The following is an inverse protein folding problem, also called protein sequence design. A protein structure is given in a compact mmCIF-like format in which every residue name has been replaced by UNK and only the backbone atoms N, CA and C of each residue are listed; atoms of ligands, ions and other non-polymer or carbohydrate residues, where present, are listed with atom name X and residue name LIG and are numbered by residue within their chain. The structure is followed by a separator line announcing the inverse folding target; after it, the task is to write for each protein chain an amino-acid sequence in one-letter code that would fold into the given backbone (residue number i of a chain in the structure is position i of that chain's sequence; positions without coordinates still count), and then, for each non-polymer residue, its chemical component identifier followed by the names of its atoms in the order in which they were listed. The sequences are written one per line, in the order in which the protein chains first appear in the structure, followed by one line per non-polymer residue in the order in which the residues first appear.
data_IF_811515532324
#
_entry.id   IF_811515532324
#
_cell.length_a   1.000
_cell.length_b   1.000
_cell.length_c   1.000
_cell.angle_alpha   90.00
_cell.angle_beta   90.00
_cell.angle_gamma   90.00
#
_symmetry.space_group_name_H-M   'P 1'
#
loop_
_entity.id
_entity.type
_entity.pdbx_description
1 polymer ?
#
# COMPACT_ATOMS: atom_id res chain seq x y z
N UNK A 1 -15.47 -3.17 5.73
CA UNK A 1 -15.55 -3.05 7.79
C UNK A 1 -14.45 -3.21 8.56
N UNK A 2 -13.67 -3.92 8.47
CA UNK A 2 -12.29 -4.32 9.10
C UNK A 2 -11.48 -2.52 9.29
N UNK A 3 -11.36 -1.84 8.56
CA UNK A 3 -10.81 -0.26 8.36
C UNK A 3 -11.12 0.31 9.84
N UNK A 4 -12.60 0.23 9.18
CA UNK A 4 -13.66 1.22 9.96
C UNK A 4 -13.63 1.06 11.51
N UNK A 5 -13.78 -0.26 12.13
CA UNK A 5 -13.27 -0.92 13.14
C UNK A 5 -12.26 -0.20 14.02
N UNK A 6 -10.91 -0.19 13.28
CA UNK A 6 -9.58 0.07 13.76
C UNK A 6 -9.45 1.63 13.26
N UNK A 7 -10.46 2.52 13.37
CA UNK A 7 -10.70 4.44 13.37
C UNK A 7 -11.97 4.53 13.43
N UNK A 8 -12.36 4.36 14.27
CA UNK A 8 -14.13 4.60 14.05
C UNK A 8 -14.45 5.87 14.52
N UNK A 9 -13.89 6.63 15.31
CA UNK A 9 -14.49 8.16 15.53
C UNK A 9 -13.88 9.14 14.64
N UNK A 10 -12.77 9.24 14.12
CA UNK A 10 -12.64 10.21 12.90
C UNK A 10 -11.83 10.10 11.68
N UNK A 11 -12.16 8.41 11.30
CA UNK A 11 -11.35 7.98 10.44
C UNK A 11 -9.75 7.55 10.42
N UNK A 12 -9.45 7.32 9.41
CA UNK A 12 -7.93 7.49 9.42
C UNK A 12 -7.40 8.56 8.40
N UNK A 13 -7.95 9.57 8.17
CA UNK A 13 -7.53 10.72 7.49
C UNK A 13 -8.20 11.06 6.07
N UNK A 14 -7.90 12.13 5.11
CA UNK A 14 -8.01 11.97 3.90
C UNK A 14 -6.92 11.26 3.33
N UNK A 15 -7.24 10.47 2.02
CA UNK A 15 -6.48 9.14 1.34
C UNK A 15 -5.93 7.97 2.27
N UNK A 16 -7.10 7.62 2.96
CA UNK A 16 -6.89 6.90 3.92
C UNK A 16 -6.97 5.20 3.36
N UNK A 17 -7.74 5.42 1.98
CA UNK A 17 -8.12 4.57 1.49
C UNK A 17 -6.97 3.90 0.87
N UNK A 18 -6.66 4.63 0.07
CA UNK A 18 -5.37 4.66 -1.12
C UNK A 18 -3.92 3.74 -0.05
N UNK A 19 -4.03 4.48 0.86
CA UNK A 19 -2.89 4.32 1.89
C UNK A 19 -3.06 2.87 2.73
N UNK A 20 -4.14 2.18 2.98
CA UNK A 20 -4.91 1.25 3.77
C UNK A 20 -5.30 -0.19 3.05
N UNK A 21 -5.93 0.23 1.95
CA UNK A 21 -6.55 -0.73 1.82
C UNK A 21 -5.96 -2.15 1.18
N UNK A 22 -4.57 -1.85 1.35
CA UNK A 22 -3.89 -3.29 1.20
C UNK A 22 -3.69 -4.31 2.09
N UNK A 23 -3.57 -3.46 3.29
CA UNK A 23 -3.79 -4.13 4.53
C UNK A 23 -5.44 -5.14 4.28
N UNK A 24 -6.33 -4.47 4.53
CA UNK A 24 -7.36 -5.07 4.50
C UNK A 24 -8.07 -5.63 3.45
N UNK A 25 -7.39 -6.04 2.49
CA UNK A 25 -8.16 -6.18 1.78
C UNK A 25 -8.42 -7.99 1.29
N UNK A 26 -9.21 -8.58 1.29
CA UNK A 26 -9.88 -9.94 0.84
C UNK A 26 -9.36 -10.95 -0.60
N UNK A 27 -8.50 -10.35 -1.34
CA UNK A 27 -8.45 -10.58 -2.45
C UNK A 27 -6.97 -9.60 -3.23
N UNK A 28 -6.20 -9.89 -4.23
CA UNK A 28 -5.21 -9.04 -5.11
C UNK A 28 -6.02 -7.76 -6.04
N UNK A 29 -6.73 -7.28 -5.51
CA UNK A 29 -7.68 -6.43 -6.06
C UNK A 29 -7.27 -4.65 -6.21
N UNK A 30 -6.50 -4.64 -7.04
CA UNK A 30 -5.94 -3.13 -7.37
C UNK A 30 -7.14 -2.32 -7.07
N UNK A 31 -6.92 -0.86 -6.54
CA UNK A 31 -7.86 0.10 -5.74
C UNK A 31 -7.03 1.46 -5.41
N UNK A 32 -7.11 2.39 -6.31
CA UNK A 32 -7.20 3.83 -5.69
C UNK A 32 -8.82 4.49 -5.30
N UNK A 33 -9.71 4.22 -5.37
CA UNK A 33 -10.28 5.02 -4.37
C UNK A 33 -11.67 3.51 -4.19
N UNK A 34 -12.23 3.64 -2.66
CA UNK A 34 -13.80 2.96 -2.38
C UNK A 34 -14.47 3.19 -3.56
N UNK A 35 -14.99 1.97 -4.23
CA UNK A 35 -16.62 2.21 -5.30
C UNK A 35 -17.39 2.71 -4.28
N UNK A 36 -17.61 3.88 -3.45
CA UNK A 36 -19.24 4.25 -2.74
C UNK A 36 -18.60 5.52 -2.38
N UNK A 37 -18.53 6.92 -2.75
CA UNK A 37 -18.24 7.72 -2.19
C UNK A 37 -18.26 7.76 -0.11
N UNK A 38 -19.33 7.06 0.13
CA UNK A 38 -20.21 7.35 1.12
C UNK A 38 -19.33 6.33 2.35
N UNK A 39 -18.47 5.30 1.26
CA UNK A 39 -17.61 4.50 2.34
C UNK A 39 -16.31 4.80 2.14
N UNK A 40 -15.81 5.63 1.39
CA UNK A 40 -14.44 6.46 0.81
C UNK A 40 -14.47 7.43 1.64
N UNK A 41 -15.88 8.59 2.47
CA UNK A 41 -15.94 9.28 3.65
C UNK A 41 -16.06 9.05 4.61
N UNK A 42 -16.63 7.83 5.18
CA UNK A 42 -16.64 7.42 6.37
C UNK A 42 -15.52 6.45 6.65
N UNK A 43 -14.45 5.80 5.80
CA UNK A 43 -13.14 5.77 6.20
C UNK A 43 -12.45 6.86 6.31
N UNK A 44 -12.55 7.90 5.49
CA UNK A 44 -11.49 9.27 6.03
C UNK A 44 -11.95 10.23 6.84
N UNK A 45 -13.51 9.92 7.39
CA UNK A 45 -13.23 10.88 8.16
C UNK A 45 -14.40 9.77 9.46
N UNK A 46 -14.48 9.29 9.70
CA UNK A 46 -15.13 8.07 10.62
C UNK A 46 -16.86 8.53 10.90
N UNK A 47 -17.06 7.89 11.54
CA UNK A 47 -18.58 7.67 12.00
C UNK A 47 -19.00 9.26 12.28
N UNK A 48 -18.06 9.77 13.14
CA UNK A 48 -18.20 11.54 13.30
C UNK A 48 -18.67 12.39 12.04
N UNK A 49 -17.54 12.23 11.06
CA UNK A 49 -17.18 12.85 9.84
C UNK A 49 -18.78 12.79 9.10
N UNK A 50 -19.02 11.07 9.12
CA UNK A 50 -20.42 10.42 8.03
C UNK A 50 -21.86 11.35 8.71
N UNK A 51 -21.99 11.31 10.08
CA UNK A 51 -22.98 11.84 10.85
C UNK A 51 -23.32 13.31 10.68
N UNK A 52 -22.08 13.83 10.85
CA UNK A 52 -22.21 15.39 9.83
C UNK A 52 -22.57 15.17 8.40
N UNK A 53 -22.26 14.92 7.31
CA UNK A 53 -22.46 14.81 5.77
C UNK A 53 -23.84 14.24 6.03
N UNK A 54 -24.53 12.95 6.57
CA UNK A 54 -25.80 13.10 6.77
C UNK A 54 -27.05 14.11 6.91
N UNK A 55 -26.41 14.48 7.96
CA UNK A 55 -27.10 15.60 9.06
C UNK A 55 -27.03 16.34 8.28
N UNK A 56 -26.41 17.17 8.04
CA UNK A 56 -26.35 18.54 6.53
C UNK A 56 -27.35 18.12 5.42
N UNK A 57 -27.13 17.09 4.75
CA UNK A 57 -28.20 16.58 3.79
C UNK A 57 -29.29 16.54 4.18
N UNK A 58 -29.43 15.89 4.72
CA UNK A 58 -30.83 15.49 6.17
C UNK A 58 -32.10 16.77 6.30
N UNK A 59 -30.94 17.93 6.79
CA UNK A 59 -31.47 19.47 6.85
C UNK A 59 -32.06 19.79 5.29
N UNK A 60 -31.04 20.03 4.71
CA UNK A 60 -31.08 20.72 3.29
C UNK A 60 -32.50 19.67 2.76
N UNK A 61 -32.68 18.48 2.53
CA UNK A 61 -33.80 17.54 1.52
C UNK A 61 -34.71 17.86 2.73
N UNK A 62 -34.77 17.81 4.30
CA UNK A 62 -35.89 18.07 4.59
C UNK A 62 -36.70 19.59 4.80
N UNK A 63 -35.92 20.73 4.70
CA UNK A 63 -36.29 22.11 4.62
C UNK A 63 -36.76 22.22 3.00
N UNK A 64 -35.79 21.26 2.02
CA UNK A 64 -36.54 21.54 0.58
C UNK A 64 -37.64 21.10 0.74
N UNK A 65 -38.23 19.78 0.66
CA UNK A 65 -39.38 18.84 1.03
C UNK A 65 -40.44 19.92 1.72
N UNK A 66 -40.41 20.40 2.91
CA UNK A 66 -41.01 21.04 3.45
C UNK A 66 -41.86 22.20 2.53
N UNK A 67 -41.03 23.41 2.45
CA UNK A 67 -40.69 24.36 1.20
C UNK A 67 -41.63 23.77 -0.25
N UNK A 68 -41.15 22.85 -0.53
CA UNK A 68 -41.48 22.69 -1.91
C UNK A 68 -43.46 21.97 -1.58
N UNK A 69 -43.95 21.44 -0.50
CA UNK A 69 -45.01 21.12 0.01
C UNK A 69 -46.14 22.22 0.30
N UNK A 70 -45.55 23.38 0.46
CA UNK A 70 -46.24 24.91 0.43
C UNK A 70 -46.15 25.39 -0.58
N UNK A 71 -45.01 25.28 -1.34
CA UNK A 71 -45.01 26.09 -2.91
C UNK A 71 -46.19 26.29 -3.80
N UNK A 72 -46.91 27.13 -4.66
CA UNK A 72 -46.89 27.28 -5.75
C UNK A 72 -46.03 26.87 -6.52
N UNK A 73 -46.95 25.85 -7.85
CA UNK A 73 -46.42 25.31 -9.41
C UNK A 73 -45.10 25.98 -9.88
N UNK A 74 -45.10 27.76 -9.77
CA UNK A 74 -44.12 28.14 -10.75
C UNK A 74 -42.65 28.09 -9.97
N UNK A 75 -43.22 27.80 -8.25
CA UNK A 75 -42.46 28.55 -7.45
C UNK A 75 -41.49 26.81 -7.13
N UNK A 76 -42.18 25.71 -7.14
CA UNK A 76 -41.49 24.23 -7.39
C UNK A 76 -40.75 24.16 -8.52
N UNK A 77 -41.65 24.61 -9.83
CA UNK A 77 -40.78 23.90 -11.35
C UNK A 77 -39.35 24.50 -10.59
N UNK A 78 -39.11 25.69 -11.03
CA UNK A 78 -38.01 26.82 -11.06
C UNK A 78 -36.56 26.06 -10.18
N UNK A 79 -36.89 25.23 -8.72
CA UNK A 79 -36.20 24.56 -8.28
C UNK A 79 -35.91 22.70 -8.17
N UNK A 80 -36.92 22.59 -8.57
CA UNK A 80 -36.70 21.30 -9.13
C UNK A 80 -35.57 20.41 -9.72
N UNK A 81 -34.90 21.25 -10.85
CA UNK A 81 -33.94 20.54 -11.30
C UNK A 81 -32.99 20.23 -10.17
N UNK A 82 -32.68 21.42 -9.56
CA UNK A 82 -31.25 20.97 -8.39
C UNK A 82 -31.70 19.90 -7.52
N UNK A 83 -33.35 19.33 -7.07
CA UNK A 83 -33.63 18.33 -6.60
C UNK A 83 -33.02 17.12 -7.28
N UNK A 84 -33.55 17.09 -8.79
CA UNK A 84 -33.24 16.08 -9.33
C UNK A 84 -31.65 16.05 -9.38
N UNK A 85 -30.61 16.57 -9.87
CA UNK A 85 -29.47 17.17 -9.86
C UNK A 85 -28.70 16.12 -9.08
N UNK A 86 -28.92 16.63 -7.53
CA UNK A 86 -28.41 16.29 -6.25
C UNK A 86 -28.31 14.82 -6.16
N UNK A 87 -30.00 14.84 -6.04
CA UNK A 87 -30.10 13.17 -5.52
C UNK A 87 -30.07 11.93 -6.77
N UNK A 88 -29.91 12.43 -8.50
CA UNK A 88 -29.36 11.62 -8.92
C UNK A 88 -27.75 11.28 -8.67
N UNK A 89 -26.62 11.98 -8.75
CA UNK A 89 -25.60 12.21 -8.22
C UNK A 89 -25.08 11.48 -6.81
N UNK A 90 -25.98 11.57 -6.20
CA UNK A 90 -25.89 11.36 -4.56
C UNK A 90 -26.26 9.60 -4.57
N UNK A 91 -27.70 9.41 -5.17
CA UNK A 91 -27.88 8.16 -5.14
C UNK A 91 -26.67 7.33 -6.15
N UNK A 92 -26.41 7.55 -7.34
CA UNK A 92 -25.11 7.03 -8.15
C UNK A 92 -23.59 6.63 -6.82
N UNK A 93 -23.38 8.32 -6.74
CA UNK A 93 -22.86 7.49 -5.54
C UNK A 93 -22.60 6.69 -4.13
N UNK A 94 -23.64 5.98 -4.28
CA UNK A 94 -23.76 4.90 -3.23
C UNK A 94 -22.77 3.96 -3.60
N UNK A 95 -22.76 3.43 -4.97
CA UNK A 95 -21.81 2.37 -5.83
C UNK A 95 -20.35 3.06 -6.48
N UNK A 96 -20.54 4.43 -6.85
CA UNK A 96 -19.52 5.01 -7.41
C UNK A 96 -18.72 5.69 -6.92
N UNK A 97 -17.40 6.10 -6.91
CA UNK A 97 -16.49 7.36 -6.17
C UNK A 97 -16.97 8.53 -7.60
N UNK A 98 -17.43 8.78 -8.07
CA UNK A 98 -17.89 9.76 -9.19
C UNK A 98 -17.53 11.52 -8.18
N UNK A 99 -17.80 11.50 -6.97
CA UNK A 99 -17.84 12.52 -6.11
C UNK A 99 -15.88 13.09 -5.78
N UNK A 100 -14.96 11.43 -6.33
CA UNK A 100 -13.72 11.92 -6.46
C UNK A 100 -13.11 13.13 -7.43
N UNK A 101 -14.28 13.06 -7.98
CA UNK A 101 -13.95 14.28 -9.35
C UNK A 101 -14.54 15.68 -8.74
N UNK A 102 -13.56 16.48 -8.54
CA UNK A 102 -13.82 17.82 -7.89
C UNK A 102 -14.94 18.64 -8.99
N UNK A 103 -15.67 18.41 -10.16
CA UNK A 103 -16.11 19.05 -10.83
C UNK A 103 -17.68 18.57 -10.28
N UNK A 104 -17.95 17.16 -10.11
CA UNK A 104 -18.94 17.00 -9.62
C UNK A 104 -19.48 17.16 -8.33
N UNK A 105 -18.67 17.21 -7.64
CA UNK A 105 -19.06 17.53 -6.34
C UNK A 105 -19.50 18.91 -6.58
N UNK A 106 -18.68 19.98 -7.11
CA UNK A 106 -19.10 21.61 -7.48
C UNK A 106 -20.60 21.45 -7.69
N UNK A 107 -21.02 20.60 -8.74
CA UNK A 107 -22.13 20.37 -8.92
C UNK A 107 -23.38 19.89 -8.03
N UNK A 108 -22.86 19.18 -7.09
CA UNK A 108 -23.46 18.85 -5.97
C UNK A 108 -23.72 19.86 -4.92
N UNK A 109 -22.99 20.54 -4.66
CA UNK A 109 -22.95 21.77 -3.84
C UNK A 109 -23.56 22.87 -4.15
N UNK A 110 -23.49 23.26 -5.53
CA UNK A 110 -24.51 24.23 -6.32
C UNK A 110 -25.86 23.88 -6.37
N UNK A 111 -26.07 22.62 -5.94
CA UNK A 111 -27.72 22.26 -6.60
C UNK A 111 -28.13 21.94 -5.07
N UNK A 112 -27.47 21.87 -4.04
CA UNK A 112 -27.57 22.02 -2.78
C UNK A 112 -27.99 23.55 -2.51
N UNK A 113 -27.11 24.40 -2.80
CA UNK A 113 -27.20 25.43 -2.86
C UNK A 113 -28.53 25.72 -3.31
N UNK A 114 -28.73 25.91 -4.42
CA UNK A 114 -30.52 25.74 -5.16
C UNK A 114 -31.65 25.17 -4.64
N UNK A 115 -31.05 24.33 -3.85
CA UNK A 115 -32.52 23.82 -3.24
C UNK A 115 -32.43 24.42 -2.33
N UNK A 116 -31.60 25.55 -1.58
CA UNK A 116 -31.34 25.64 -0.10
C UNK A 116 -32.22 27.59 -0.37
N UNK A 117 -31.97 27.73 -1.45
CA UNK A 117 -31.98 29.04 -1.88
C UNK A 117 -34.12 29.38 -2.03
N UNK A 118 -34.53 27.90 -2.01
CA UNK A 118 -36.28 28.09 -2.15
C UNK A 118 -36.55 27.57 -0.75
N UNK A 119 -36.10 27.53 0.17
CA UNK A 119 -36.53 27.35 1.41
C UNK A 119 -36.42 28.86 2.54
N UNK A 120 -38.54 29.03 3.05
CA UNK A 120 -38.47 30.43 3.32
C UNK A 120 -37.65 30.71 4.62
N UNK A 121 -37.49 32.20 4.42
CA UNK A 121 -36.28 32.48 5.75
C UNK A 121 -37.14 32.93 6.79
N UNK A 122 -37.10 31.81 7.72
CA UNK A 122 -37.53 31.86 8.91
C UNK A 122 -36.45 32.34 9.71
N UNK A 123 -36.47 33.72 10.89
CA UNK A 123 -35.41 34.15 11.66
C UNK A 123 -35.81 32.71 12.61
N UNK A 124 -34.45 32.61 12.61
CA UNK A 124 -33.89 32.04 13.94
C UNK A 124 -34.60 32.48 15.63
N UNK A 125 -35.04 32.28 16.20
CA UNK A 125 -36.26 32.77 16.85
C UNK A 125 -35.30 33.27 18.39
N UNK A 126 -33.93 32.88 18.77
CA UNK A 126 -33.20 32.83 20.12
C UNK A 126 -31.84 32.97 19.96
N UNK A 127 -31.30 33.59 19.17
CA UNK A 127 -29.84 34.25 19.27
C UNK A 127 -29.90 35.39 18.65
N UNK A 128 -28.70 36.10 18.97
CA UNK A 128 -28.97 37.39 18.64
C UNK A 128 -27.81 37.44 16.98
N UNK A 129 -28.97 37.63 16.18
CA UNK A 129 -28.44 37.63 14.77
C UNK A 129 -27.04 37.85 14.30
N UNK A 130 -26.73 39.12 14.52
CA UNK A 130 -25.71 39.88 14.48
C UNK A 130 -24.49 38.69 14.74
N UNK A 131 -24.05 39.08 16.21
CA UNK A 131 -22.96 37.93 17.10
C UNK A 131 -23.06 36.88 16.18
N UNK A 132 -23.50 36.14 16.55
CA UNK A 132 -23.86 34.93 15.37
C UNK A 132 -23.64 34.41 14.24
N UNK A 133 -23.86 35.72 13.23
CA UNK A 133 -23.29 35.86 11.87
C UNK A 133 -22.27 36.27 11.93
N UNK A 134 -21.49 37.79 12.54
CA UNK A 134 -20.14 37.96 12.62
C UNK A 134 -19.51 36.67 12.75
N UNK A 135 -19.88 35.90 13.77
CA UNK A 135 -18.86 34.57 14.47
C UNK A 135 -18.51 34.04 13.15
N UNK A 136 -20.01 32.93 12.74
CA UNK A 136 -19.84 32.38 11.59
C UNK A 136 -18.93 32.49 10.24
N UNK A 137 -19.15 33.94 10.00
CA UNK A 137 -18.46 34.83 8.98
C UNK A 137 -16.81 34.88 9.17
N UNK A 138 -16.84 35.19 10.56
CA UNK A 138 -15.35 35.16 10.62
C UNK A 138 -14.59 33.34 11.08
N UNK A 139 -15.15 32.51 11.44
CA UNK A 139 -14.48 31.30 11.26
C UNK A 139 -14.53 30.87 9.97
N UNK A 140 -15.64 30.91 9.24
CA UNK A 140 -15.48 30.43 7.63
C UNK A 140 -14.25 31.71 6.55
N UNK A 141 -14.23 32.96 7.08
CA UNK A 141 -13.11 33.99 6.75
C UNK A 141 -11.83 33.06 6.89
N UNK A 142 -11.56 33.05 8.57
CA UNK A 142 -10.02 32.79 9.51
C UNK A 142 -10.21 30.87 8.34
N UNK A 143 -10.76 29.75 8.39
CA UNK A 143 -10.63 28.65 7.52
C UNK A 143 -10.44 28.84 5.94
N UNK A 144 -11.31 30.14 5.54
CA UNK A 144 -10.48 30.59 3.87
C UNK A 144 -9.54 30.82 3.89
N UNK A 145 -8.60 31.49 5.12
CA UNK A 145 -7.22 32.45 4.74
C UNK A 145 -6.65 30.87 5.36
N UNK A 146 -6.88 29.82 5.93
CA UNK A 146 -5.84 29.04 6.47
C UNK A 146 -5.62 28.34 5.30
N UNK A 147 -6.63 27.77 4.60
CA UNK A 147 -6.81 27.00 3.36
C UNK A 147 -6.22 27.45 2.58
N UNK A 148 -5.96 28.63 1.82
CA UNK A 148 -5.65 29.64 1.04
C UNK A 148 -3.58 29.79 1.64
N UNK A 149 -3.35 29.96 2.66
CA UNK A 149 -1.83 29.47 3.15
C UNK A 149 -1.48 28.53 3.00
N UNK A 150 -2.23 27.18 3.22
CA UNK A 150 -1.73 25.81 2.94
C UNK A 150 -1.65 25.49 1.48
N UNK A 151 -2.85 26.03 0.88
CA UNK A 151 -2.75 25.83 -0.74
C UNK A 151 -1.44 26.35 -1.46
N UNK A 152 -1.17 27.57 -1.11
CA UNK A 152 0.07 28.35 -1.73
C UNK A 152 1.06 27.29 -1.25
N UNK A 153 1.10 27.07 0.41
CA UNK A 153 2.61 26.17 0.27
C UNK A 153 2.55 25.17 -0.23
N UNK A 154 1.82 24.32 -0.23
CA UNK A 154 1.66 23.13 -0.97
C UNK A 154 2.02 23.22 -2.64
N UNK A 155 1.43 24.46 -3.46
CA UNK A 155 1.79 24.69 -4.62
C UNK A 155 3.24 24.91 -4.53
N UNK A 156 3.66 25.62 -3.44
CA UNK A 156 5.52 26.20 -3.56
C UNK A 156 6.42 24.94 -3.60
N UNK A 157 5.94 23.84 -2.19
CA UNK A 157 6.60 22.67 -2.13
C UNK A 157 6.48 21.42 -3.43
N UNK A 158 5.18 21.17 -4.19
CA UNK A 158 5.07 20.95 -5.44
C UNK A 158 5.73 21.25 -6.33
N UNK A 159 5.87 22.95 -6.46
CA UNK A 159 6.66 23.26 -7.45
C UNK A 159 7.92 22.95 -7.15
N UNK A 160 8.70 23.43 -6.28
CA UNK A 160 10.21 22.88 -5.80
C UNK A 160 10.60 21.43 -6.03
N UNK A 161 9.76 20.61 -5.75
CA UNK A 161 9.81 19.02 -6.07
C UNK A 161 9.80 18.60 -7.60
N UNK A 162 8.85 19.26 -8.20
CA UNK A 162 9.00 19.26 -10.00
C UNK A 162 10.45 19.91 -10.69
N UNK A 163 11.08 21.36 -9.94
CA UNK A 163 12.21 21.52 -10.59
C UNK A 163 13.19 20.97 -10.24
N UNK A 164 13.30 20.36 -8.75
CA UNK A 164 14.26 19.06 -8.37
C UNK A 164 14.32 18.08 -9.26
N UNK A 165 13.31 17.17 -9.89
CA UNK A 165 13.35 16.74 -10.78
C UNK A 165 13.66 16.99 -12.08
N UNK A 166 13.20 17.96 -12.46
CA UNK A 166 13.96 18.98 -13.72
C UNK A 166 15.41 18.58 -13.87
N UNK A 167 16.09 19.28 -12.65
CA UNK A 167 17.02 19.57 -12.50
C UNK A 167 18.30 18.10 -13.33
N UNK A 168 17.87 17.44 -11.76
CA UNK A 168 18.48 15.68 -11.77
C UNK A 168 18.15 15.07 -13.53
N UNK A 169 17.05 15.45 -13.79
CA UNK A 169 17.18 14.69 -14.94
C UNK A 169 18.11 15.50 -16.45
N UNK A 170 18.04 16.87 -16.64
CA UNK A 170 18.73 17.45 -17.21
C UNK A 170 19.89 17.83 -17.43
N UNK A 171 20.19 18.16 -16.21
CA UNK A 171 21.76 18.79 -15.81
C UNK A 171 22.48 17.51 -14.84
N UNK A 172 21.49 17.34 -14.17
CA UNK A 172 22.25 16.21 -13.23
C UNK A 172 23.04 16.74 -12.19
N UNK A 173 22.84 18.43 -11.49
CA UNK A 173 23.60 18.97 -10.72
C UNK A 173 22.85 18.39 -9.47
N UNK A 174 23.48 17.56 -8.58
CA UNK A 174 23.19 17.05 -7.40
C UNK A 174 23.20 18.39 -5.94
N UNK A 175 23.93 19.64 -6.58
CA UNK A 175 23.54 20.86 -6.03
C UNK A 175 22.51 21.23 -5.18
N UNK A 176 21.83 21.63 -7.01
CA UNK A 176 21.12 22.50 -7.41
C UNK A 176 19.74 21.45 -7.52
N UNK A 177 19.95 20.29 -7.40
CA UNK A 177 18.49 19.45 -7.26
C UNK A 177 18.55 19.23 -5.24
N UNK A 178 19.62 19.35 -4.86
CA UNK A 178 19.15 19.13 -3.43
C UNK A 178 18.46 20.18 -2.21
N UNK A 179 19.01 21.78 -3.33
CA UNK A 179 18.20 22.96 -2.70
C UNK A 179 16.90 23.32 -3.16
N UNK A 180 16.73 22.83 -4.04
CA UNK A 180 15.02 22.33 -4.60
C UNK A 180 14.48 21.96 -3.52
N UNK A 181 14.75 20.05 -3.41
CA UNK A 181 14.11 19.07 -2.71
C UNK A 181 14.23 19.40 -1.11
N UNK A 182 15.37 20.24 -0.67
CA UNK A 182 15.46 20.35 0.84
C UNK A 182 14.07 21.52 1.26
N UNK A 183 13.83 22.07 -0.23
CA UNK A 183 13.28 23.64 0.14
C UNK A 183 11.51 22.76 -0.04
N UNK A 184 11.08 21.95 -0.75
CA UNK A 184 10.39 20.78 -0.65
C UNK A 184 9.72 20.32 0.54
N UNK A 185 10.92 19.53 1.16
CA UNK A 185 10.75 19.11 2.10
C UNK A 185 10.51 19.74 3.52
N UNK A 186 11.28 20.81 3.48
CA UNK A 186 10.93 22.04 4.88
C UNK A 186 9.25 22.50 4.62
N UNK A 187 8.80 22.12 3.62
CA UNK A 187 7.68 22.84 3.43
C UNK A 187 6.28 21.45 3.62
N UNK A 188 6.91 20.45 3.00
CA UNK A 188 6.07 19.32 3.36
C UNK A 188 6.90 18.23 3.58
N UNK A 189 7.36 17.92 4.60
CA UNK A 189 8.35 16.94 4.97
C UNK A 189 7.72 15.45 5.15
N UNK A 190 6.62 15.51 4.68
CA UNK A 190 6.25 14.49 4.84
C UNK A 190 5.58 13.60 3.96
N UNK A 191 5.99 14.07 2.65
CA UNK A 191 5.38 13.45 1.39
C UNK A 191 6.02 12.34 1.22
N UNK A 192 6.16 11.04 0.62
CA UNK A 192 6.87 10.01 0.14
C UNK A 192 7.49 10.21 -0.87
N UNK A 193 7.08 10.66 -1.61
CA UNK A 193 8.14 10.92 -2.84
C UNK A 193 9.15 11.87 -2.69
N UNK A 194 9.20 12.72 -1.58
CA UNK A 194 10.11 13.84 -1.73
C UNK A 194 11.44 12.89 -1.19
N UNK A 195 10.86 12.28 0.28
CA UNK A 195 12.00 11.38 1.16
C UNK A 195 12.56 10.37 0.27
N UNK A 196 11.84 10.08 -0.47
CA UNK A 196 12.53 8.38 -1.27
C UNK A 196 13.69 9.39 -2.10
N UNK A 197 13.08 10.69 -3.11
CA UNK A 197 14.37 10.76 -3.92
C UNK A 197 15.64 11.52 -3.50
N UNK A 198 15.62 12.35 -2.23
CA UNK A 198 16.37 12.55 -1.19
C UNK A 198 17.14 11.12 -0.89
N UNK A 199 16.50 10.08 -0.51
CA UNK A 199 17.01 8.67 -0.02
C UNK A 199 18.42 7.84 -0.96
N UNK A 200 16.96 8.27 -2.52
CA UNK A 200 18.13 7.60 -3.81
C UNK A 200 19.29 8.10 -3.80
N UNK A 201 19.18 9.48 -4.22
CA UNK A 201 20.34 10.56 -4.17
C UNK A 201 21.61 10.37 -3.53
N UNK A 202 21.25 10.12 -2.10
CA UNK A 202 22.17 9.83 -1.08
C UNK A 202 22.94 8.46 -1.03
N UNK A 203 21.83 7.71 -1.41
CA UNK A 203 22.52 6.24 -1.68
C UNK A 203 23.33 5.72 -2.98
N UNK A 204 22.75 6.50 -3.99
CA UNK A 204 23.70 6.87 -5.32
C UNK A 204 25.55 7.26 -4.51
N UNK A 205 25.27 8.40 -4.28
CA UNK A 205 26.34 8.78 -3.39
C UNK A 205 27.16 8.07 -2.55
N UNK A 206 26.74 7.48 -1.16
CA UNK A 206 27.24 6.31 -0.77
C UNK A 206 27.97 5.20 -1.82
N UNK A 207 26.98 4.71 -2.48
CA UNK A 207 27.76 3.83 -3.15
C UNK A 207 29.16 4.08 -4.32
N UNK A 208 29.67 5.69 -4.93
CA UNK A 208 30.19 5.91 -5.25
C UNK A 208 31.76 6.36 -4.43
N UNK A 209 31.14 7.05 -2.77
CA UNK A 209 32.16 7.78 -2.62
C UNK A 209 32.77 6.35 -0.90
N UNK A 210 31.64 5.50 -0.62
CA UNK A 210 31.92 4.76 1.03
C UNK A 210 31.99 5.55 1.70
N UNK A 211 31.34 7.38 2.06
CA UNK A 211 31.23 7.75 3.30
C UNK A 211 30.11 7.50 3.78
N UNK A 212 29.94 6.83 5.39
CA UNK A 212 29.04 6.21 6.03
C UNK A 212 27.99 7.66 6.41
N UNK A 213 28.12 8.80 6.55
CA UNK A 213 27.40 9.62 6.24
C UNK A 213 26.21 9.96 5.40
N UNK A 214 26.32 10.11 4.33
CA UNK A 214 25.53 9.50 3.23
C UNK A 214 24.62 8.37 3.41
N UNK A 215 24.93 7.64 3.93
CA UNK A 215 23.99 6.17 4.50
C UNK A 215 23.25 7.08 5.28
N UNK A 216 23.52 7.12 6.44
CA UNK A 216 22.81 7.36 7.43
C UNK A 216 21.80 8.82 7.23
N UNK A 217 22.41 9.68 6.41
CA UNK A 217 21.39 10.81 5.79
C UNK A 217 19.81 10.12 5.14
N UNK A 218 20.34 9.19 4.36
CA UNK A 218 19.45 8.31 3.66
C UNK A 218 18.18 7.78 4.64
N UNK A 219 19.11 6.81 5.32
CA UNK A 219 18.46 6.21 6.05
C UNK A 219 17.72 6.96 7.27
N UNK A 220 17.76 7.95 7.82
CA UNK A 220 17.24 8.90 8.48
C UNK A 220 16.31 9.57 7.46
N UNK A 221 16.64 9.98 6.56
CA UNK A 221 15.75 10.96 5.71
C UNK A 221 14.22 9.21 5.31
N UNK A 222 14.74 8.32 5.49
CA UNK A 222 13.29 7.01 4.89
C UNK A 222 12.96 7.23 6.22
N UNK A 223 13.07 6.59 7.78
CA UNK A 223 12.53 6.38 8.94
C UNK A 223 11.84 7.45 8.92
N UNK A 224 12.01 8.79 9.16
CA UNK A 224 11.19 9.91 9.67
C UNK A 224 10.13 10.06 8.44
N UNK A 225 10.17 9.75 7.56
CA UNK A 225 8.93 9.67 7.00
C UNK A 225 7.93 8.61 7.06
N UNK A 226 8.61 7.52 7.41
CA UNK A 226 8.03 6.27 7.87
C UNK A 226 7.15 6.22 9.35
N UNK A 227 8.02 7.28 9.71
CA UNK A 227 7.11 7.65 10.87
C UNK A 227 5.56 8.18 10.95
N UNK A 228 5.88 9.04 9.98
CA UNK A 228 3.96 9.68 9.84
C UNK A 228 3.54 8.88 8.35
N UNK A 229 4.30 7.70 7.89
CA UNK A 229 3.42 6.95 7.14
C UNK A 229 4.01 5.34 6.91
N UNK A 230 3.77 5.00 7.93
CA UNK A 230 4.46 3.61 8.49
C UNK A 230 4.41 2.50 7.64
N UNK A 231 3.05 2.53 6.48
CA UNK A 231 3.26 1.14 5.94
C UNK A 231 2.75 1.88 4.41
N UNK A 232 3.98 2.97 4.32
CA UNK A 232 3.87 3.46 2.89
C UNK A 232 5.01 2.35 1.88
N UNK A 233 4.68 1.70 0.98
CA UNK A 233 5.37 0.80 0.66
C UNK A 233 6.46 1.84 -0.31
N UNK A 234 6.76 2.56 -0.92
CA UNK A 234 7.94 2.83 -1.75
C UNK A 234 9.00 3.48 -0.61
N UNK A 235 8.50 4.18 0.23
CA UNK A 235 9.17 4.31 1.37
C UNK A 235 10.37 3.07 2.43
N UNK A 236 8.89 2.04 2.07
CA UNK A 236 9.79 0.34 2.73
C UNK A 236 10.41 0.10 1.93
N UNK A 237 10.00 -0.26 0.36
CA UNK A 237 11.16 -0.30 -0.65
C UNK A 237 12.61 0.49 -0.57
N UNK A 238 12.79 1.65 -0.16
CA UNK A 238 13.54 2.26 -0.49
C UNK A 238 14.56 2.41 0.65
N UNK A 239 13.90 1.47 1.78
CA UNK A 239 15.02 0.91 3.25
C UNK A 239 15.25 -0.33 2.78
N UNK A 240 14.90 -1.53 2.35
CA UNK A 240 15.22 -2.45 2.24
C UNK A 240 16.18 -2.03 0.82
N UNK A 241 16.55 -1.41 -0.34
CA UNK A 241 17.66 -1.64 -0.95
C UNK A 241 18.56 -0.87 -0.63
N UNK A 242 18.60 -0.01 0.82
CA UNK A 242 19.52 1.03 1.28
C UNK A 242 20.25 -0.46 1.86
N UNK A 243 19.42 -1.33 2.84
CA UNK A 243 20.09 -2.23 3.94
C UNK A 243 21.08 -3.43 2.87
N UNK A 244 20.11 -3.74 1.51
CA UNK A 244 20.55 -4.28 0.61
C UNK A 244 22.02 -4.45 0.37
N UNK A 245 22.28 -2.85 0.21
CA UNK A 245 23.74 -2.50 -0.70
C UNK A 245 24.88 -2.40 0.69
N UNK A 246 24.14 -2.05 1.51
CA UNK A 246 24.79 -1.94 2.94
C UNK A 246 25.43 -3.39 3.32
N UNK A 247 24.52 -4.20 2.88
CA UNK A 247 24.98 -5.87 3.83
C UNK A 247 24.15 -6.03 4.82
N UNK A 248 23.05 -4.89 5.62
CA UNK A 248 22.41 -5.59 6.69
C UNK A 248 21.19 -5.91 6.55
N UNK A 249 21.65 -7.30 6.65
CA UNK A 249 20.30 -8.31 6.54
C UNK A 249 19.54 -8.65 7.80
N UNK A 250 20.39 -8.16 9.21
CA UNK A 250 19.55 -8.31 9.80
C UNK A 250 18.06 -7.20 10.02
N UNK A 251 18.37 -5.64 9.54
CA UNK A 251 17.55 -4.71 9.51
C UNK A 251 16.35 -5.02 7.99
N UNK A 252 16.99 -5.49 6.91
CA UNK A 252 16.51 -5.84 5.74
C UNK A 252 15.11 -6.99 6.50
N UNK A 253 15.46 -8.29 6.69
CA UNK A 253 14.59 -9.13 7.65
C UNK A 253 13.49 -8.02 8.57
N UNK A 254 14.01 -6.92 9.78
CA UNK A 254 13.32 -7.11 10.23
C UNK A 254 11.82 -5.38 9.55
N UNK A 255 12.40 -4.69 8.02
CA UNK A 255 11.40 -4.40 7.42
C UNK A 255 10.72 -5.37 6.80
N UNK A 256 10.27 -6.72 6.33
CA UNK A 256 9.92 -7.20 6.01
C UNK A 256 8.74 -8.08 6.49
N UNK A 257 9.79 -8.25 7.62
CA UNK A 257 8.85 -9.51 8.51
C UNK A 257 7.71 -7.87 9.52
N UNK A 258 8.22 -7.16 9.65
CA UNK A 258 7.19 -6.22 10.37
C UNK A 258 6.05 -5.52 9.91
N UNK A 259 6.06 -5.75 8.12
CA UNK A 259 5.09 -5.02 7.25
C UNK A 259 4.35 -6.69 6.70
N UNK A 260 4.71 -7.37 6.71
CA UNK A 260 4.20 -8.83 6.01
C UNK A 260 2.89 -8.55 6.23
N UNK A 261 1.73 -8.57 7.51
CA UNK A 261 0.57 -8.81 7.62
C UNK A 261 0.12 -6.82 6.80
N UNK A 262 0.69 -6.07 6.17
CA UNK A 262 0.46 -4.74 5.52
C UNK A 262 0.17 -5.27 4.28
N UNK A 263 0.55 -6.39 3.59
CA UNK A 263 0.91 -6.57 2.48
C UNK A 263 0.18 -8.04 1.68
N UNK A 264 -0.94 -8.31 2.69
CA UNK A 264 -0.59 -10.11 2.74
C UNK A 264 -0.95 -10.76 1.17
N UNK A 265 -1.14 -9.78 -0.23
CA UNK A 265 -1.78 -10.23 -1.14
C UNK A 265 -0.72 -9.70 -2.13
N UNK A 266 0.40 -9.30 -1.24
CA UNK A 266 1.95 -9.39 -2.06
C UNK A 266 2.83 -10.63 -2.26
N UNK A 267 2.73 -10.82 -3.55
CA UNK A 267 3.65 -12.54 -3.91
C UNK A 267 5.00 -11.44 -3.66
N UNK A 268 5.19 -10.72 -4.59
CA UNK A 268 6.86 -9.82 -4.23
C UNK A 268 7.24 -9.73 -3.13
N UNK A 269 6.09 -9.29 -2.36
CA UNK A 269 6.83 -9.19 -0.92
C UNK A 269 6.89 -10.37 -0.04
N UNK A 270 5.89 -11.28 0.20
CA UNK A 270 6.31 -12.39 0.52
C UNK A 270 7.17 -13.68 0.08
N UNK A 271 7.99 -13.26 -1.29
CA UNK A 271 9.09 -13.93 -1.73
C UNK A 271 10.31 -13.50 -1.16
N UNK A 272 10.40 -11.97 -1.30
CA UNK A 272 11.38 -11.52 -0.99
C UNK A 272 11.82 -11.33 0.72
N UNK A 273 10.63 -11.25 1.82
CA UNK A 273 10.15 -11.60 3.18
C UNK A 273 10.99 -13.12 3.09
N UNK A 274 10.78 -13.93 2.46
CA UNK A 274 11.01 -15.48 2.67
C UNK A 274 12.71 -15.48 2.61
N UNK A 275 13.08 -14.76 1.52
CA UNK A 275 14.48 -14.39 0.89
C UNK A 275 15.05 -13.87 2.26
N UNK A 276 14.98 -13.17 3.11
CA UNK A 276 15.56 -12.21 3.79
C UNK A 276 15.51 -12.91 5.21
N UNK A 277 14.79 -13.46 4.97
CA UNK A 277 14.27 -14.31 6.60
C UNK A 277 15.30 -15.81 6.51
N UNK A 278 15.56 -16.42 5.05
CA UNK A 278 16.51 -17.09 5.01
C UNK A 278 17.59 -17.02 6.07
N UNK A 279 18.29 -15.64 4.76
CA UNK A 279 19.42 -15.40 5.02
C UNK A 279 19.58 -14.77 6.37
N UNK A 280 18.93 -14.57 7.07
CA UNK A 280 18.70 -13.58 8.59
C UNK A 280 18.84 -15.43 9.55
N UNK A 281 18.17 -16.14 9.36
CA UNK A 281 18.01 -17.53 9.40
C UNK A 281 19.64 -18.42 9.44
N UNK A 282 20.09 -18.59 8.35
CA UNK A 282 21.72 -18.52 8.35
C UNK A 282 23.05 -17.78 9.09
N UNK A 283 22.39 -16.17 9.12
CA UNK A 283 23.33 -15.53 10.06
C UNK A 283 23.05 -16.22 11.33
N UNK A 284 21.79 -16.21 12.19
CA UNK A 284 21.61 -16.17 13.63
C UNK A 284 21.56 -18.08 13.98
N UNK A 285 21.76 -18.63 12.96
CA UNK A 285 22.54 -20.00 12.54
C UNK A 285 24.24 -20.67 13.02
N UNK A 286 24.62 -19.46 12.97
CA UNK A 286 26.41 -19.22 13.21
C UNK A 286 26.79 -18.92 14.74
N UNK A 287 25.29 -18.20 15.10
CA UNK A 287 25.73 -17.39 16.21
C UNK A 287 25.17 -17.92 17.57
N UNK A 288 23.74 -18.66 17.29
CA UNK A 288 23.08 -18.81 18.36
C UNK A 288 22.03 -20.15 17.66
N UNK A 289 22.54 -21.51 17.68
CA UNK A 289 21.89 -22.72 16.58
C UNK A 289 20.47 -22.68 17.23
N UNK A 290 20.49 -22.65 18.52
CA UNK A 290 18.84 -22.84 18.83
C UNK A 290 17.60 -22.08 18.40
N UNK A 291 18.12 -20.80 17.64
CA UNK A 291 17.06 -19.99 16.98
C UNK A 291 17.00 -20.15 15.61
N UNK A 292 17.57 -20.91 15.02
CA UNK A 292 17.61 -21.91 13.59
C UNK A 292 16.13 -22.25 13.34
N UNK A 293 15.30 -22.91 13.87
CA UNK A 293 14.24 -23.25 13.40
C UNK A 293 13.35 -22.35 13.65
N UNK A 294 13.30 -21.76 14.40
CA UNK A 294 11.92 -20.54 14.37
C UNK A 294 12.13 -19.49 13.15
N UNK A 295 13.30 -19.15 12.51
CA UNK A 295 13.34 -18.65 11.10
C UNK A 295 12.51 -19.40 10.43
N UNK A 296 13.02 -21.01 10.25
CA UNK A 296 12.15 -22.02 9.22
C UNK A 296 10.97 -21.85 9.37
N UNK A 297 10.81 -22.15 10.53
CA UNK A 297 9.06 -21.98 10.79
C UNK A 297 8.53 -21.01 10.14
N UNK A 298 9.09 -19.22 10.28
CA UNK A 298 8.62 -18.21 9.82
C UNK A 298 8.50 -18.55 8.37
N UNK A 299 9.81 -19.14 7.47
CA UNK A 299 9.18 -19.40 6.38
C UNK A 299 8.53 -20.51 5.28
N UNK A 300 8.45 -21.22 6.37
CA UNK A 300 7.14 -22.23 6.02
C UNK A 300 6.02 -21.33 6.20
N UNK A 301 5.62 -20.81 7.75
CA UNK A 301 4.37 -20.41 7.89
C UNK A 301 4.09 -18.96 6.33
N UNK A 302 4.98 -18.29 5.88
CA UNK A 302 4.79 -17.56 5.14
C UNK A 302 4.49 -18.35 3.86
N UNK A 303 5.11 -19.21 3.03
CA UNK A 303 4.70 -20.10 2.20
C UNK A 303 3.21 -20.75 2.59
N UNK A 304 2.56 -20.94 3.58
CA UNK A 304 1.02 -21.59 3.79
C UNK A 304 0.44 -20.47 3.66
N UNK A 305 0.69 -19.74 4.20
CA UNK A 305 -0.25 -18.36 3.77
C UNK A 305 -0.43 -18.11 2.26
N UNK A 306 0.66 -18.00 1.30
CA UNK A 306 0.36 -17.90 -0.09
C UNK A 306 -0.31 -18.91 -0.65
N UNK A 307 -0.10 -20.45 -0.32
CA UNK A 307 -0.78 -21.22 -0.67
C UNK A 307 -2.63 -21.55 -0.08
N UNK A 308 -2.81 -20.90 1.49
CA UNK A 308 -4.09 -20.76 1.36
C UNK A 308 -4.32 -19.36 1.11
N UNK A 309 -4.26 -18.59 0.26
CA UNK A 309 -4.62 -17.21 -0.47
C UNK A 309 -5.16 -17.94 -1.47
N UNK A 310 -4.18 -18.97 -2.26
CA UNK A 310 -4.32 -19.16 -3.68
C UNK A 310 -6.04 -20.38 -3.71
N UNK A 311 -5.80 -21.29 -2.53
CA UNK A 311 -7.25 -22.06 -2.82
C UNK A 311 -8.06 -21.05 -1.91
N UNK A 312 -8.30 -19.77 -1.24
CA UNK A 312 -8.71 -18.67 -1.14
C UNK A 312 -9.51 -18.04 -2.32
N UNK A 313 -8.45 -17.97 -3.19
CA UNK A 313 -9.14 -17.46 -4.44
C UNK A 313 -9.75 -18.26 -5.70
N UNK A 314 -10.00 -19.54 -5.33
CA UNK A 314 -10.81 -20.60 -5.63
C UNK A 314 -11.98 -20.46 -5.48
N UNK A 315 -12.66 -20.13 -4.28
CA UNK A 315 -14.25 -19.98 -3.60
C UNK A 315 -14.72 -18.30 -3.92
N UNK A 316 -13.94 -17.75 -4.37
CA UNK A 316 -14.67 -16.18 -5.01
C UNK A 316 -15.73 -16.77 -5.95
N UNK A 317 -17.10 -15.67 -5.29
CA UNK A 317 -18.41 -15.69 -5.99
C UNK A 317 -18.13 -15.37 -7.73
N UNK A 318 -19.00 -15.96 -8.24
CA UNK A 318 -18.82 -16.47 -9.71
C UNK A 318 -19.42 -14.38 -10.49
N UNK A 319 -18.29 -14.52 -11.16
CA UNK A 319 -18.63 -13.09 -11.33
C UNK A 319 -17.07 -12.02 -10.49
N UNK A 320 -16.51 -12.40 -9.39
CA UNK A 320 -16.06 -11.42 -8.99
C UNK A 320 -14.20 -11.90 -9.48
N UNK A 321 -13.92 -10.85 -9.82
CA UNK A 321 -12.45 -11.01 -10.22
C UNK A 321 -11.83 -10.70 -9.14
N UNK A 322 -10.33 -11.80 -9.14
CA UNK A 322 -9.49 -12.40 -8.25
C UNK A 322 -8.47 -10.86 -8.21
N UNK A 323 -8.01 -10.53 -9.25
CA UNK A 323 -7.09 -9.07 -9.46
C UNK A 323 -6.03 -9.40 -9.76
N UNK A 324 -4.58 -8.96 -9.96
CA UNK A 324 -3.28 -9.32 -9.56
C UNK A 324 -3.61 -10.80 -9.41
N UNK A 325 -2.14 -11.38 -10.20
CA UNK A 325 -1.26 -12.44 -9.80
C UNK A 325 -1.39 -13.02 -8.76
N UNK A 326 -1.57 -13.92 -8.39
CA UNK A 326 -1.19 -14.28 -6.90
C UNK A 326 -1.50 -15.76 -6.70
N UNK A 327 0.06 -16.32 -6.53
CA UNK A 327 0.77 -17.35 -6.88
C UNK A 327 2.11 -18.17 -5.94
N UNK A 328 1.99 -19.37 -5.91
CA UNK A 328 3.60 -19.77 -4.95
C UNK A 328 4.78 -19.47 -6.59
N UNK A 329 5.92 -18.72 -6.04
CA UNK A 329 6.82 -18.55 -6.98
C UNK A 329 8.00 -19.93 -6.61
N UNK A 330 8.15 -19.73 -7.72
CA UNK A 330 9.61 -21.07 -7.50
C UNK A 330 10.76 -21.03 -6.48
N UNK A 331 11.16 -19.07 -6.56
CA UNK A 331 11.71 -18.77 -5.15
C UNK A 331 11.38 -19.31 -4.05
N UNK A 332 9.64 -18.61 -3.81
CA UNK A 332 9.25 -19.12 -2.55
C UNK A 332 9.29 -21.00 -1.91
N UNK A 333 9.16 -21.42 -3.25
CA UNK A 333 9.06 -22.91 -3.12
C UNK A 333 10.27 -23.33 -2.45
N UNK A 334 11.29 -22.59 -3.29
CA UNK A 334 12.82 -23.25 -2.61
C UNK A 334 12.99 -22.66 -1.50
N UNK A 335 13.05 -21.37 -1.33
CA UNK A 335 13.46 -21.16 0.31
C UNK A 335 12.74 -22.49 1.63
N UNK A 336 11.43 -22.10 1.12
CA UNK A 336 10.74 -23.27 2.10
C UNK A 336 11.23 -24.53 1.95
N UNK A 337 11.69 -25.49 1.21
CA UNK A 337 12.26 -26.20 0.70
C UNK A 337 13.93 -26.33 1.69
N UNK A 338 14.29 -25.23 1.27
CA UNK A 338 15.70 -24.95 2.19
C UNK A 338 15.46 -25.09 3.79
N UNK A 339 14.24 -24.52 3.66
CA UNK A 339 13.63 -24.11 5.35
C UNK A 339 13.49 -25.57 6.03
N UNK A 340 13.13 -26.57 5.31
CA UNK A 340 12.90 -27.61 5.73
C UNK A 340 13.94 -28.77 5.48
N UNK A 341 15.00 -28.68 4.59
CA UNK A 341 16.50 -28.95 4.87
C UNK A 341 17.34 -29.01 5.64
N UNK A 342 16.89 -27.41 6.09
CA UNK A 342 17.99 -26.70 7.26
C UNK A 342 17.73 -27.51 8.56
N UNK A 343 16.10 -27.72 9.02
CA UNK A 343 15.54 -28.60 9.75
C UNK A 343 16.06 -29.86 10.55
N UNK A 344 16.56 -30.69 9.22
CA UNK A 344 16.72 -31.93 9.44
C UNK A 344 15.69 -32.93 8.46
N UNK A 345 14.86 -32.05 7.73
CA UNK A 345 13.20 -32.49 7.61
C UNK A 345 13.43 -32.67 5.34
N UNK A 346 14.52 -33.08 5.11
CA UNK A 346 14.45 -33.05 3.30
C UNK A 346 13.69 -33.93 2.65
N UNK A 347 13.05 -34.69 3.31
CA UNK A 347 11.94 -35.09 2.79
C UNK A 347 10.54 -34.09 2.87
N UNK A 348 10.24 -33.45 4.02
CA UNK A 348 9.17 -32.20 3.61
C UNK A 348 9.32 -31.35 2.91
N UNK A 349 10.78 -30.83 2.80
CA UNK A 349 11.76 -29.82 1.81
C UNK A 349 11.44 -30.70 0.22
N UNK A 350 11.28 -31.71 -0.32
CA UNK A 350 11.02 -32.37 -1.33
C UNK A 350 9.59 -32.01 -1.62
N UNK A 351 8.71 -32.60 -0.80
CA UNK A 351 7.35 -32.65 -0.72
C UNK A 351 6.47 -30.98 -0.83
N UNK A 352 7.20 -30.00 -0.23
CA UNK A 352 6.93 -28.46 0.02
C UNK A 352 7.49 -27.83 -1.77
N UNK A 353 8.15 -28.45 -2.46
CA UNK A 353 8.88 -28.00 -3.65
C UNK A 353 7.88 -28.91 -4.78
N UNK A 354 7.67 -29.64 -4.82
CA UNK A 354 7.34 -30.31 -5.51
C UNK A 354 6.55 -30.22 -6.85
N UNK A 355 4.85 -29.79 -6.41
CA UNK A 355 3.81 -29.29 -6.46
C UNK A 355 4.28 -27.97 -8.10
N UNK A 356 5.47 -27.20 -7.67
CA UNK A 356 5.82 -25.87 -8.29
C UNK A 356 6.78 -26.40 -9.13
N UNK A 357 7.03 -27.78 -9.31
CA UNK A 357 7.97 -28.09 -10.44
C UNK A 357 7.77 -27.67 -11.89
N UNK A 358 8.33 -27.28 -12.57
CA UNK A 358 8.12 -26.72 -14.28
C UNK A 358 9.17 -27.44 -15.20
N UNK A 359 8.49 -28.24 -16.60
CA UNK A 359 9.31 -29.47 -17.02
C UNK A 359 9.97 -27.80 -18.11
N UNK A 360 9.79 -26.35 -18.11
CA UNK A 360 10.46 -25.67 -19.18
C UNK A 360 11.97 -25.31 -18.06
N UNK A 361 12.50 -26.10 -18.05
CA UNK A 361 14.18 -26.03 -17.67
C UNK A 361 14.90 -25.23 -18.73
N UNK A 362 14.26 -24.59 -19.71
CA UNK A 362 15.32 -23.35 -20.01
C UNK A 362 14.98 -21.92 -19.07
N UNK A 363 13.93 -21.99 -18.61
CA UNK A 363 13.58 -21.16 -17.41
C UNK A 363 14.89 -21.11 -16.16
N UNK A 364 15.42 -20.08 -15.51
CA UNK A 364 16.38 -20.15 -14.66
C UNK A 364 16.15 -20.91 -13.53
N UNK A 365 14.60 -20.08 -12.86
CA UNK A 365 13.96 -20.50 -11.60
C UNK A 365 13.37 -22.10 -11.79
N UNK A 366 12.91 -22.28 -12.87
CA UNK A 366 12.56 -23.51 -12.85
C UNK A 366 13.52 -24.76 -12.48
N UNK A 367 14.43 -24.51 -13.28
CA UNK A 367 16.18 -24.86 -13.71
C UNK A 367 16.52 -25.54 -11.66
N UNK A 368 16.46 -23.89 -11.53
CA UNK A 368 16.81 -23.92 -9.82
C UNK A 368 15.93 -24.60 -8.51
N UNK A 369 14.74 -24.96 -8.76
CA UNK A 369 13.93 -25.70 -8.21
C UNK A 369 14.03 -26.96 -8.15
N UNK A 370 13.80 -27.30 -9.32
CA UNK A 370 14.06 -28.58 -9.96
C UNK A 370 15.75 -29.43 -8.91
N UNK A 371 16.60 -28.49 -9.14
CA UNK A 371 17.78 -28.53 -8.74
C UNK A 371 17.57 -28.90 -6.62
N UNK A 372 17.06 -27.72 -6.10
CA UNK A 372 17.08 -27.94 -4.77
C UNK A 372 15.89 -29.12 -4.40
N UNK A 373 14.77 -29.43 -5.16
CA UNK A 373 14.34 -30.89 -5.24
C UNK A 373 14.77 -32.16 -5.31
N UNK A 374 15.23 -32.40 -6.42
CA UNK A 374 16.40 -33.09 -6.56
C UNK A 374 17.18 -33.48 -5.25
N UNK A 375 17.93 -32.11 -4.60
CA UNK A 375 18.94 -32.06 -3.87
C UNK A 375 18.12 -32.69 -2.09
N UNK A 376 17.06 -32.03 -2.13
CA UNK A 376 16.37 -32.53 -0.82
C UNK A 376 15.83 -34.31 -1.02
N UNK A 377 15.62 -34.92 -2.46
CA UNK A 377 15.16 -35.97 -2.56
C UNK A 377 16.58 -37.07 -2.10
N UNK A 378 17.65 -36.75 -2.52
CA UNK A 378 19.30 -37.18 -1.97
C UNK A 378 19.33 -37.34 -1.09
N UNK A 379 19.49 -36.17 0.06
CA UNK A 379 19.67 -35.95 1.01
C UNK A 379 18.18 -36.86 2.42
N UNK A 380 17.60 -37.43 1.57
CA UNK A 380 16.26 -37.92 2.14
C UNK A 380 16.68 -39.56 2.04
N UNK A 381 17.51 -39.98 1.45
CA UNK A 381 18.13 -41.47 0.97
C UNK A 381 17.13 -41.43 -0.54
N UNK A 382 16.60 -40.78 -1.36
CA UNK A 382 15.94 -41.44 -2.38
C UNK A 382 16.52 -40.36 -3.38
N UNK A 383 16.20 -40.92 -4.88
CA UNK A 383 16.58 -40.17 -5.84
C UNK A 383 15.37 -39.86 -6.91
N UNK A 384 14.48 -38.69 -7.44
CA UNK A 384 14.08 -38.82 -8.45
C UNK A 384 14.22 -38.52 -9.86
N UNK A 385 14.77 -40.03 -10.15
CA UNK A 385 15.42 -40.50 -11.52
C UNK A 385 15.15 -39.90 -12.67
N UNK A 386 13.83 -39.28 -12.61
CA UNK A 386 12.94 -38.46 -13.86
C UNK A 386 13.27 -37.18 -14.08
N UNK A 387 13.21 -36.50 -12.90
CA UNK A 387 14.16 -34.71 -12.61
C UNK A 387 15.25 -34.86 -13.15
N UNK A 388 16.25 -35.82 -12.20
CA UNK A 388 17.51 -35.98 -12.66
C UNK A 388 17.96 -36.03 -13.59
N UNK A 389 17.36 -36.85 -14.33
CA UNK A 389 18.06 -37.14 -16.00
C UNK A 389 17.49 -35.78 -16.70
N UNK A 390 16.08 -35.27 -16.56
CA UNK A 390 15.83 -34.04 -16.97
C UNK A 390 17.07 -33.14 -16.94
N UNK A 391 17.01 -32.62 -15.83
CA UNK A 391 18.09 -31.60 -15.75
C UNK A 391 19.58 -31.69 -16.26
N UNK A 392 19.98 -32.95 -16.24
CA UNK A 392 21.41 -33.11 -16.52
C UNK A 392 21.54 -33.44 -18.38
N UNK A 393 20.20 -33.36 -19.23
CA UNK A 393 19.58 -33.68 -20.51
C UNK A 393 19.81 -32.06 -20.74
N UNK A 394 19.77 -30.90 -20.34
CA UNK A 394 19.31 -29.60 -20.36
C UNK A 394 21.33 -29.10 -20.21
N UNK A 395 21.75 -29.49 -19.12
CA UNK A 395 22.87 -28.61 -18.45
C UNK A 395 23.92 -30.08 -18.13
N UNK A 396 24.71 -30.56 -18.61
CA UNK A 396 25.54 -31.74 -17.88
C UNK A 396 26.24 -30.98 -16.61
N UNK A 397 26.42 -29.72 -16.14
CA UNK A 397 27.17 -29.46 -15.21
C UNK A 397 26.30 -29.00 -13.95
N UNK A 398 24.93 -29.14 -14.18
CA UNK A 398 23.94 -29.49 -12.97
C UNK A 398 24.07 -30.83 -12.17
N UNK A 399 24.82 -31.66 -12.94
CA UNK A 399 25.29 -33.04 -11.81
C UNK A 399 26.26 -32.23 -10.67
N UNK A 400 26.99 -31.17 -11.22
CA UNK A 400 27.72 -30.73 -10.13
C UNK A 400 27.40 -30.23 -8.96
N UNK A 401 26.33 -29.40 -9.63
CA UNK A 401 25.20 -28.59 -8.85
C UNK A 401 24.17 -29.68 -7.96
N UNK A 402 23.91 -30.28 -7.99
CA UNK A 402 23.13 -31.18 -7.51
C UNK A 402 23.90 -31.67 -6.31
N UNK A 403 25.17 -32.14 -6.43
CA UNK A 403 26.07 -32.81 -5.73
C UNK A 403 26.35 -31.89 -4.90
N UNK A 404 26.44 -30.78 -4.99
CA UNK A 404 26.31 -29.51 -4.39
C UNK A 404 25.49 -29.32 -3.37
N UNK A 405 24.22 -29.17 -3.82
CA UNK A 405 23.26 -29.05 -3.04
C UNK A 405 22.74 -29.91 -1.88
N UNK A 406 22.75 -31.63 -2.31
CA UNK A 406 22.74 -32.76 -1.74
C UNK A 406 23.86 -33.06 -0.62
N UNK A 407 24.62 -31.85 -0.69
CA UNK A 407 25.95 -32.52 0.09
C UNK A 407 25.96 -31.06 1.20
N UNK A 408 24.56 -29.83 1.12
CA UNK A 408 25.08 -28.96 2.04
C UNK A 408 24.30 -29.44 3.14
N UNK A 409 25.18 -29.62 4.45
CA UNK A 409 25.23 -30.16 5.77
C UNK A 409 24.56 -28.22 6.73
N UNK A 410 23.69 -27.90 7.23
CA UNK A 410 23.22 -27.09 7.94
C UNK A 410 23.19 -26.60 9.24
#
# INVERSE_FOLDING_TARGET
MKLVADYPVFGAGGGAWSALYEKYQNNPYESAQAHSYYMQYLVETGVLGFIILLGFLGVVYGKYVQSFRKAEEIQRNRYFMYFILATSILVHSVMDFNMSYVYIGILVFISLGGMAASISKQPLKRIKPQTLKAAAASIVGIAGVIMFITSVLFIQASSSFAKANKTLVETKDFNQTMQYLNKALKIRSTVPEYAALKADLFKQVYAQQGDEAFFAEAEHTLRQALDKQPGNRILLLRLVALYEQKGMDSERYKVYSENAERFPWDMEWYDKYMDATLRQGIVVTNESPDQKNEYMDEIIAALRHVEQGVEHLKTLPEGQLQGREFSVTSSMAINAGRAYMMKGEPGQGAEAMKPYLNEDLSNVDNRELARWYIGATIQNGQVDQGWYDQLISVDPEEKEQIEQVAGMRF
#
